data_IF_717832918219
#
_entry.id   IF_717832918219
#
_cell.length_a   1.000
_cell.length_b   1.000
_cell.length_c   1.000
_cell.angle_alpha   90.00
_cell.angle_beta   90.00
_cell.angle_gamma   90.00
#
_symmetry.space_group_name_H-M   'P 1'
#
loop_
_entity.id
_entity.type
_entity.pdbx_description
1 polymer ?
#
# COMPACT_ATOMS: atom_id res chain seq x y z
N UNK A 1 -37.63 -5.81 47.85
CA UNK A 1 -38.67 -6.47 46.58
C UNK A 1 -38.23 -5.09 45.19
N UNK A 2 -39.10 -4.03 45.35
CA UNK A 2 -39.41 -3.30 43.95
C UNK A 2 -37.55 -2.65 43.77
N UNK A 3 -36.46 -2.31 44.90
CA UNK A 3 -35.67 -2.04 44.23
C UNK A 3 -34.82 -3.05 43.52
N UNK A 4 -34.79 -4.01 43.98
CA UNK A 4 -34.00 -5.10 42.87
C UNK A 4 -34.65 -5.51 42.02
N UNK A 5 -36.09 -5.32 41.18
CA UNK A 5 -36.07 -5.55 40.09
C UNK A 5 -35.70 -4.16 39.13
N UNK A 6 -35.87 -3.01 39.89
CA UNK A 6 -35.41 -1.67 39.11
C UNK A 6 -34.28 -1.58 38.90
N UNK A 7 -33.31 -2.05 39.49
CA UNK A 7 -31.59 -2.24 39.61
C UNK A 7 -31.15 -3.29 38.38
N UNK A 8 -31.83 -4.54 38.42
CA UNK A 8 -31.91 -5.79 37.46
C UNK A 8 -31.89 -5.17 36.28
N UNK A 9 -33.28 -4.63 36.00
CA UNK A 9 -34.02 -4.03 34.65
C UNK A 9 -32.64 -3.16 33.83
N UNK A 10 -32.02 -2.21 34.82
CA UNK A 10 -31.31 -1.23 34.58
C UNK A 10 -30.35 -1.74 34.02
N UNK A 11 -29.46 -2.70 34.89
CA UNK A 11 -28.41 -3.17 34.54
C UNK A 11 -28.06 -3.86 33.07
N UNK A 12 -29.64 -4.70 32.97
CA UNK A 12 -29.97 -5.46 31.53
C UNK A 12 -30.17 -4.94 30.40
N UNK A 13 -31.05 -3.47 30.62
CA UNK A 13 -30.55 -2.34 29.54
C UNK A 13 -29.68 -2.00 29.07
N UNK A 14 -28.75 -1.56 30.06
CA UNK A 14 -27.19 -1.29 29.94
C UNK A 14 -26.37 -1.75 29.07
N UNK A 15 -26.11 -3.21 29.41
CA UNK A 15 -25.45 -4.09 28.55
C UNK A 15 -25.95 -4.36 27.28
N UNK A 16 -27.63 -4.16 27.14
CA UNK A 16 -28.21 -4.29 25.68
C UNK A 16 -27.73 -2.73 25.10
N UNK A 17 -27.66 -1.89 25.74
CA UNK A 17 -27.08 -0.47 25.25
C UNK A 17 -25.66 -0.30 24.85
N UNK A 18 -24.88 -0.97 25.62
CA UNK A 18 -23.25 -0.95 25.90
C UNK A 18 -22.99 -2.42 24.32
N UNK A 19 -23.40 -3.14 23.98
CA UNK A 19 -23.85 -4.29 23.27
C UNK A 19 -24.13 -3.48 21.61
N UNK A 20 -24.59 -2.99 21.87
CA UNK A 20 -25.68 -2.29 20.32
C UNK A 20 -24.74 -0.92 20.42
N UNK A 21 -24.12 -0.10 20.33
CA UNK A 21 -22.66 0.74 20.58
C UNK A 21 -21.69 -0.03 20.29
N UNK A 22 -21.28 -1.20 20.60
CA UNK A 22 -20.32 -1.97 20.26
C UNK A 22 -20.09 -2.06 18.86
N UNK A 23 -21.29 -3.11 18.75
CA UNK A 23 -21.67 -3.69 17.37
C UNK A 23 -21.81 -2.87 16.11
N UNK A 24 -21.95 -1.27 16.26
CA UNK A 24 -21.80 -0.13 15.97
C UNK A 24 -20.20 -0.03 15.07
N UNK A 25 -20.08 -0.22 16.30
CA UNK A 25 -18.44 0.68 15.92
C UNK A 25 -17.69 -0.74 15.79
N UNK A 26 -17.89 -1.97 16.03
CA UNK A 26 -17.50 -2.93 15.18
C UNK A 26 -17.67 -2.67 13.36
N UNK A 27 -18.75 -2.57 13.64
CA UNK A 27 -19.68 -2.54 11.43
C UNK A 27 -18.49 -1.71 10.97
N UNK A 28 -18.38 0.21 11.40
CA UNK A 28 -17.41 0.42 10.86
C UNK A 28 -15.81 0.21 10.98
N UNK A 29 -15.52 -0.23 12.00
CA UNK A 29 -13.92 -1.51 11.68
C UNK A 29 -14.09 -2.08 10.81
N UNK A 30 -15.08 -3.04 10.38
CA UNK A 30 -14.99 -4.10 9.19
C UNK A 30 -15.50 -2.98 7.96
N UNK A 31 -16.33 -2.49 7.69
CA UNK A 31 -16.49 -1.40 6.69
C UNK A 31 -14.96 -0.96 6.81
N UNK A 32 -14.00 -0.59 7.02
CA UNK A 32 -13.21 0.24 7.11
C UNK A 32 -11.83 -0.32 6.15
N UNK A 33 -12.19 -1.89 6.87
CA UNK A 33 -11.03 -3.34 6.05
C UNK A 33 -11.64 -3.78 5.07
N UNK A 34 -12.82 -2.97 4.51
CA UNK A 34 -13.70 -3.59 3.14
C UNK A 34 -13.10 -2.47 2.36
N UNK A 35 -12.38 -1.70 1.98
CA UNK A 35 -11.60 -1.08 1.22
C UNK A 35 -11.27 -2.04 -0.31
N UNK A 36 -13.20 -1.72 -1.38
CA UNK A 36 -12.74 -1.88 -2.74
C UNK A 36 -11.40 -1.33 -3.31
N UNK A 37 -10.79 -1.95 -3.89
CA UNK A 37 -9.77 -1.16 -4.29
C UNK A 37 -10.34 -0.39 -5.46
N UNK A 38 -10.53 0.93 -5.25
CA UNK A 38 -10.40 1.63 -6.42
C UNK A 38 -9.82 1.75 -7.14
N UNK A 39 -10.39 2.03 -8.17
CA UNK A 39 -9.95 1.69 -9.37
C UNK A 39 -8.85 3.05 -9.78
N UNK A 40 -7.75 3.17 -9.23
CA UNK A 40 -6.77 4.21 -9.46
C UNK A 40 -6.85 4.80 -11.07
N UNK A 41 -7.54 5.89 -11.29
CA UNK A 41 -7.56 6.52 -12.25
C UNK A 41 -6.13 7.08 -12.52
N UNK A 42 -5.62 7.10 -13.45
CA UNK A 42 -4.12 7.49 -13.83
C UNK A 42 -4.28 8.74 -14.69
N UNK A 43 -3.83 10.03 -14.47
CA UNK A 43 -3.95 11.51 -14.94
C UNK A 43 -3.08 11.30 -16.36
N UNK A 44 -3.13 11.98 -17.40
CA UNK A 44 -2.61 12.29 -18.62
C UNK A 44 -1.23 12.73 -18.25
N UNK A 45 -0.09 11.99 -18.75
CA UNK A 45 1.51 13.19 -18.79
C UNK A 45 1.85 13.01 -17.08
N UNK A 46 1.14 11.73 -16.59
CA UNK A 46 1.90 11.10 -15.42
C UNK A 46 3.52 10.45 -15.56
N UNK A 47 4.15 10.61 -14.25
CA UNK A 47 5.22 10.24 -14.34
C UNK A 47 5.37 8.86 -13.40
N UNK A 48 5.94 7.45 -14.16
CA UNK A 48 6.23 6.75 -13.24
C UNK A 48 7.35 6.68 -12.03
N UNK A 49 7.00 7.31 -10.71
CA UNK A 49 8.06 7.28 -9.51
C UNK A 49 8.69 6.26 -9.37
N UNK A 50 9.80 5.92 -9.22
CA UNK A 50 10.34 4.39 -8.63
C UNK A 50 11.30 4.82 -7.98
N UNK A 51 10.59 4.30 -6.40
CA UNK A 51 11.49 5.28 -5.24
C UNK A 51 12.63 3.62 -4.11
N UNK A 52 13.55 3.78 -4.46
CA UNK A 52 14.61 2.86 -3.94
C UNK A 52 15.29 2.89 -2.44
N UNK A 53 14.24 2.83 -1.19
CA UNK A 53 14.73 3.40 -0.14
C UNK A 53 14.83 2.35 1.09
N UNK A 54 14.53 0.91 0.46
CA UNK A 54 14.39 0.17 1.29
C UNK A 54 14.79 -1.47 0.59
N UNK A 55 15.15 -2.01 1.35
CA UNK A 55 15.50 -4.03 0.80
C UNK A 55 14.44 -3.94 -0.33
N UNK A 56 14.54 -5.02 -1.10
CA UNK A 56 13.94 -5.15 -2.30
C UNK A 56 13.69 -6.71 -2.02
N UNK A 57 12.90 -7.31 -1.49
CA UNK A 57 12.32 -8.42 -1.43
C UNK A 57 11.57 -9.44 -2.77
N UNK A 58 11.87 -10.89 -2.70
CA UNK A 58 11.59 -10.96 -4.22
C UNK A 58 9.81 -11.04 -4.39
N UNK A 59 8.87 -11.44 -3.23
CA UNK A 59 7.50 -10.84 -3.35
C UNK A 59 7.22 -9.87 -2.72
N UNK A 60 6.42 -9.18 -2.89
CA UNK A 60 5.34 -8.44 -2.04
C UNK A 60 4.60 -8.96 -0.86
N UNK A 61 4.48 -8.75 0.31
CA UNK A 61 4.17 -9.36 1.33
C UNK A 61 2.87 -9.09 1.08
N UNK A 62 1.76 -10.20 1.22
CA UNK A 62 0.19 -9.93 1.41
C UNK A 62 -0.07 -9.81 2.58
N UNK A 63 0.49 -9.45 4.28
CA UNK A 63 0.21 -8.88 5.07
C UNK A 63 0.61 -6.89 5.36
N UNK A 64 -0.81 -6.86 5.14
CA UNK A 64 -0.80 -5.06 5.06
C UNK A 64 -0.16 -4.70 6.84
N UNK A 65 -0.27 -5.22 7.57
CA UNK A 65 0.44 -4.59 8.78
C UNK A 65 2.02 -5.33 9.09
N UNK A 66 2.70 -5.65 7.98
CA UNK A 66 3.75 -6.60 8.17
C UNK A 66 5.16 -4.97 8.09
N UNK A 67 5.52 -4.09 7.84
CA UNK A 67 5.86 -2.51 8.50
C UNK A 67 5.21 -1.98 9.08
N UNK A 68 4.38 -1.81 10.08
CA UNK A 68 3.30 -0.95 10.51
C UNK A 68 3.88 -0.31 11.47
N UNK A 69 4.15 0.99 11.19
CA UNK A 69 5.03 1.77 12.17
C UNK A 69 4.04 2.41 13.64
N UNK A 70 4.06 1.58 14.73
CA UNK A 70 3.40 2.34 15.69
C UNK A 70 3.75 3.69 16.41
N UNK A 71 4.94 4.99 15.66
CA UNK A 71 5.11 6.10 16.09
C UNK A 71 4.41 6.63 15.23
N UNK A 72 4.02 6.53 13.56
CA UNK A 72 3.81 7.01 12.73
C UNK A 72 2.25 6.92 12.40
N UNK A 73 1.82 5.54 12.82
CA UNK A 73 0.68 4.75 12.67
C UNK A 73 0.35 4.70 11.04
N UNK A 74 1.39 4.28 10.37
CA UNK A 74 1.78 3.94 8.87
C UNK A 74 2.18 2.70 8.69
N UNK A 75 1.23 2.22 7.43
CA UNK A 75 2.31 0.73 6.77
C UNK A 75 2.64 1.77 5.62
N UNK A 76 3.71 1.26 5.74
CA UNK A 76 4.55 1.40 4.48
C UNK A 76 4.66 -0.05 4.07
N UNK A 77 4.24 -0.09 2.89
CA UNK A 77 4.29 -1.76 2.16
C UNK A 77 6.06 -1.38 1.04
N UNK A 78 6.19 -2.61 1.08
CA UNK A 78 7.62 -2.63 0.31
C UNK A 78 7.35 -3.73 -0.73
N UNK A 79 7.19 -2.89 -1.99
CA UNK A 79 7.31 -3.72 -3.04
C UNK A 79 8.05 -4.94 -3.34
N UNK A 80 7.76 -6.09 -3.74
CA UNK A 80 8.87 -7.38 -4.07
C UNK A 80 8.85 -7.12 -5.57
N UNK A 81 10.30 -7.47 -5.77
CA UNK A 81 10.95 -7.59 -7.63
C UNK A 81 9.57 -7.98 -8.44
N UNK A 82 8.82 -8.60 -8.28
CA UNK A 82 7.76 -9.36 -9.08
C UNK A 82 6.58 -8.00 -9.52
N UNK A 83 6.54 -7.40 -8.03
CA UNK A 83 5.68 -5.82 -9.02
C UNK A 83 6.20 -4.74 -9.38
N UNK A 84 7.48 -4.62 -8.92
CA UNK A 84 8.63 -3.78 -9.41
C UNK A 84 8.54 -4.21 -11.53
N UNK A 85 9.01 -5.07 -11.30
CA UNK A 85 8.78 -5.59 -13.21
C UNK A 85 7.85 -5.23 -13.76
N UNK A 86 6.55 -5.76 -12.93
CA UNK A 86 5.27 -5.56 -13.33
C UNK A 86 4.67 -3.92 -13.89
N UNK A 87 4.51 -3.41 -12.50
CA UNK A 87 4.19 -1.83 -12.94
C UNK A 87 5.43 -1.23 -13.55
N UNK A 88 6.82 -1.66 -13.89
CA UNK A 88 7.27 -1.05 -15.23
C UNK A 88 6.41 -1.91 -16.56
N UNK A 89 6.44 -2.68 -16.62
CA UNK A 89 5.59 -3.08 -18.14
C UNK A 89 4.26 -2.60 -17.50
N UNK A 90 3.65 -2.49 -16.97
CA UNK A 90 2.09 -1.69 -16.99
C UNK A 90 2.93 -0.15 -17.83
N UNK A 91 3.65 -0.21 -17.05
CA UNK A 91 3.73 2.05 -17.59
C UNK A 91 4.52 1.78 -18.25
N UNK A 92 5.21 0.63 -19.28
CA UNK A 92 5.19 0.67 -21.09
C UNK A 92 4.09 0.88 -21.47
N UNK A 93 2.93 0.02 -21.40
CA UNK A 93 1.90 0.18 -22.43
C UNK A 93 0.73 1.06 -21.62
N UNK A 94 0.61 1.83 -20.92
CA UNK A 94 -0.27 2.92 -20.41
C UNK A 94 0.49 3.84 -21.14
N UNK A 95 -0.27 4.77 -22.04
CA UNK A 95 -0.51 6.13 -22.73
C UNK A 95 -0.18 7.25 -22.02
N UNK A 96 -0.66 7.39 -20.89
CA UNK A 96 -0.88 8.16 -19.80
C UNK A 96 0.63 8.50 -18.97
N UNK A 97 1.01 7.47 -18.99
CA UNK A 97 2.45 7.17 -18.21
C UNK A 97 3.53 7.56 -19.83
N UNK A 98 4.57 9.18 -19.25
CA UNK A 98 5.33 9.58 -20.18
C UNK A 98 6.64 8.83 -19.92
N UNK A 99 7.03 8.68 -18.80
CA UNK A 99 8.58 8.17 -18.77
C UNK A 99 8.48 8.03 -17.15
N UNK A 100 9.90 7.29 -16.63
CA UNK A 100 10.19 6.77 -15.10
C UNK A 100 10.79 7.87 -14.68
N UNK A 101 10.90 8.66 -13.82
CA UNK A 101 11.65 8.77 -12.66
C UNK A 101 12.44 8.22 -11.49
N UNK A 102 13.40 7.66 -11.35
CA UNK A 102 14.12 6.78 -10.67
C UNK A 102 15.25 7.16 -9.77
N UNK A 103 14.16 7.07 -8.75
CA UNK A 103 15.23 8.15 -7.01
C UNK A 103 15.67 6.43 -6.34
N UNK A 104 16.90 6.78 -6.45
CA UNK A 104 17.87 5.78 -5.84
C UNK A 104 18.57 5.96 -4.50
N UNK A 105 18.22 6.82 -3.49
CA UNK A 105 18.85 7.14 -2.29
C UNK A 105 19.66 6.11 -1.42
N UNK A 106 19.22 4.73 -1.50
CA UNK A 106 19.71 3.91 -1.03
C UNK A 106 19.24 2.85 -1.24
N UNK A 107 19.92 1.98 -2.61
CA UNK A 107 19.47 0.76 -3.25
C UNK A 107 20.67 -0.25 -2.33
N UNK A 108 19.41 -1.08 -1.62
CA UNK A 108 19.78 -2.67 -1.10
C UNK A 108 18.92 -3.57 -1.90
N UNK A 109 19.58 -3.72 -2.83
CA UNK A 109 19.57 -5.19 -3.75
C UNK A 109 20.37 -6.24 -4.18
N UNK A 110 19.90 -7.18 -3.82
CA UNK A 110 21.60 -8.31 -4.69
C UNK A 110 21.31 -7.89 -6.19
N UNK A 111 22.86 -8.27 -7.03
CA UNK A 111 22.93 -8.14 -8.40
C UNK A 111 22.05 -8.53 -9.16
N UNK A 112 21.46 -10.32 -8.81
CA UNK A 112 20.54 -10.30 -9.48
C UNK A 112 19.27 -9.47 -9.79
N UNK A 113 18.70 -8.83 -8.89
CA UNK A 113 17.30 -7.90 -8.55
C UNK A 113 17.62 -7.45 -9.26
N UNK A 114 19.19 -6.53 -9.45
CA UNK A 114 19.29 -5.40 -10.02
C UNK A 114 19.36 -5.45 -11.50
N UNK A 115 19.96 -6.17 -12.01
CA UNK A 115 20.00 -6.97 -13.39
C UNK A 115 18.47 -6.54 -13.70
N UNK A 116 17.65 -7.62 -13.40
CA UNK A 116 16.45 -7.71 -13.78
C UNK A 116 15.45 -6.38 -13.57
N UNK A 117 15.84 -6.09 -12.78
CA UNK A 117 15.40 -4.28 -12.59
C UNK A 117 16.08 -3.15 -14.13
N UNK A 118 17.10 -3.18 -14.16
CA UNK A 118 18.00 -2.79 -15.36
C UNK A 118 17.57 -3.51 -16.70
N UNK A 119 17.27 -4.66 -16.43
CA UNK A 119 17.11 -4.76 -18.12
C UNK A 119 15.06 -4.89 -18.35
N UNK A 120 14.54 -4.37 -17.52
CA UNK A 120 12.65 -4.16 -17.64
C UNK A 120 13.10 -2.47 -17.71
N UNK A 121 14.14 -1.74 -17.41
CA UNK A 121 14.11 -0.20 -17.87
C UNK A 121 14.55 -0.02 -19.68
N UNK A 122 15.52 -0.90 -19.72
CA UNK A 122 15.85 -1.42 -21.00
C UNK A 122 14.77 -1.23 -22.05
N UNK A 123 13.86 -2.22 -21.22
CA UNK A 123 12.65 -2.49 -22.63
C UNK A 123 11.93 -1.44 -22.54
N UNK A 124 11.49 -0.95 -21.38
CA UNK A 124 10.86 0.27 -21.31
C UNK A 124 11.16 1.63 -22.38
N UNK A 125 12.82 1.82 -21.97
CA UNK A 125 13.21 2.72 -22.66
C UNK A 125 13.07 2.36 -24.39
N UNK A 126 13.29 1.19 -24.65
CA UNK A 126 12.28 0.54 -26.37
C UNK A 126 11.46 1.36 -26.91
N UNK A 127 10.44 1.67 -25.79
CA UNK A 127 8.97 2.22 -25.82
C UNK A 127 8.66 3.77 -26.20
N UNK A 128 10.49 4.46 -26.50
CA UNK A 128 10.42 6.14 -26.70
C UNK A 128 10.20 6.85 -25.49
N UNK A 129 9.65 6.63 -24.43
CA UNK A 129 9.58 6.71 -22.94
C UNK A 129 10.86 7.03 -22.71
N UNK A 130 10.80 8.31 -21.83
CA UNK A 130 12.43 8.77 -21.25
C UNK A 130 11.91 7.92 -20.01
N UNK A 131 14.12 7.73 -19.72
CA UNK A 131 13.83 8.04 -17.80
C UNK A 131 14.38 8.91 -17.33
N UNK A 132 14.06 9.30 -16.42
CA UNK A 132 15.72 10.71 -15.01
C UNK A 132 15.76 9.70 -14.26
N UNK A 133 17.14 9.70 -13.89
CA UNK A 133 17.62 8.75 -12.76
C UNK A 133 18.56 10.20 -11.89
N UNK A 134 17.87 9.90 -10.69
CA UNK A 134 18.19 11.24 -9.69
C UNK A 134 19.00 10.33 -8.13
N UNK A 135 20.00 10.80 -7.73
CA UNK A 135 20.65 10.57 -6.34
C UNK A 135 21.11 11.63 -6.04
N UNK A 136 20.30 11.92 -4.33
CA UNK A 136 20.88 12.74 -3.78
C UNK A 136 21.72 12.28 -2.95
N UNK A 137 23.37 12.79 -2.92
CA UNK A 137 24.42 11.78 -1.59
C UNK A 137 24.47 11.37 -0.61
#
# INVERSE_FOLDING_TARGET
>A
MKNFFKYMLATIVGIIVVNLIFFFVFLIIVASFSGGKDEVKIESSSILHLKFDYEIPERTSDNPLQNFDFSTLKTTQNLGLNDILKNIKKAKEDSNIKGIYLNMPNLNAGIATIEEIRNALINFRKSGKFIIAYNEF
#
